data_IF_669172628260
#
_entry.id   IF_669172628260
#
_cell.length_a   1.000
_cell.length_b   1.000
_cell.length_c   1.000
_cell.angle_alpha   90.00
_cell.angle_beta   90.00
_cell.angle_gamma   90.00
#
_symmetry.space_group_name_H-M   'P 1'
#
loop_
_entity.id
_entity.type
_entity.pdbx_description
1 polymer ?
#
# COMPACT_ATOMS: atom_id res chain seq x y z
N UNK A 1 18.37 9.47 -33.46
CA UNK A 1 19.35 7.69 -32.97
C UNK A 1 17.74 7.75 -31.74
N UNK A 2 17.36 6.76 -31.42
CA UNK A 2 16.15 6.37 -30.96
C UNK A 2 16.44 5.67 -30.11
N UNK A 3 17.01 5.78 -28.89
CA UNK A 3 17.38 4.89 -27.71
C UNK A 3 16.72 3.95 -27.40
N UNK A 4 16.59 2.48 -26.99
CA UNK A 4 16.22 1.67 -26.87
C UNK A 4 15.66 1.70 -25.30
N UNK A 5 14.19 1.66 -25.51
CA UNK A 5 14.29 1.83 -23.96
C UNK A 5 14.48 0.70 -23.66
N UNK A 6 15.18 0.25 -22.09
CA UNK A 6 15.72 -0.97 -21.59
C UNK A 6 14.61 -1.14 -21.19
N UNK A 7 13.94 -2.91 -21.23
CA UNK A 7 13.05 -3.14 -20.43
C UNK A 7 13.04 -3.58 -18.86
N UNK A 8 14.34 -3.54 -18.32
CA UNK A 8 14.46 -2.97 -16.79
C UNK A 8 14.49 -1.64 -16.18
N UNK A 9 13.96 -0.90 -17.28
CA UNK A 9 14.07 0.66 -17.15
C UNK A 9 12.49 0.96 -16.56
N UNK A 10 11.48 0.55 -17.19
CA UNK A 10 10.16 0.11 -17.23
C UNK A 10 9.67 -1.15 -15.88
N UNK A 11 10.84 -2.04 -15.89
CA UNK A 11 10.31 -2.89 -14.33
C UNK A 11 10.59 -1.97 -13.21
N UNK A 12 11.92 -1.42 -12.87
CA UNK A 12 12.10 -0.77 -11.97
C UNK A 12 11.33 0.54 -12.10
N UNK A 13 10.55 1.34 -12.82
CA UNK A 13 9.66 1.62 -12.77
C UNK A 13 8.58 1.93 -12.27
N UNK A 14 8.02 0.09 -13.14
CA UNK A 14 6.55 -0.02 -12.04
C UNK A 14 6.77 -0.86 -11.03
N UNK A 15 8.19 -1.25 -10.66
CA UNK A 15 8.04 -1.11 -8.84
C UNK A 15 8.10 -0.34 -8.01
N UNK A 16 8.79 0.53 -8.42
CA UNK A 16 8.96 1.94 -8.02
C UNK A 16 7.50 2.51 -7.51
N UNK A 17 6.87 2.54 -8.47
CA UNK A 17 5.37 3.29 -8.46
C UNK A 17 4.53 2.16 -8.09
N UNK A 18 4.60 0.80 -7.93
CA UNK A 18 3.84 -0.38 -7.41
C UNK A 18 4.01 0.53 -5.40
N UNK A 19 5.76 0.50 -5.25
CA UNK A 19 6.39 0.63 -3.70
C UNK A 19 4.96 2.34 -3.39
N UNK A 20 5.27 3.19 -4.21
CA UNK A 20 4.51 4.28 -4.10
C UNK A 20 3.25 3.80 -3.41
N UNK A 21 2.09 3.54 -4.33
CA UNK A 21 1.04 3.21 -4.14
C UNK A 21 1.14 2.26 -2.77
N UNK A 22 1.83 1.42 -2.71
CA UNK A 22 1.54 0.55 -1.41
C UNK A 22 1.81 1.91 -0.18
N UNK A 23 2.88 2.70 -0.15
CA UNK A 23 3.51 3.78 1.02
C UNK A 23 2.68 4.59 0.83
N UNK A 24 1.43 4.98 -0.04
CA UNK A 24 0.80 5.88 -0.48
C UNK A 24 -0.49 5.23 0.64
N UNK A 25 -1.06 4.34 0.08
CA UNK A 25 -2.22 3.33 0.45
C UNK A 25 -2.30 3.46 2.25
N UNK A 26 -0.85 2.84 2.62
CA UNK A 26 -0.60 2.74 4.09
C UNK A 26 -1.03 4.16 4.73
N UNK A 27 -0.32 5.13 4.05
CA UNK A 27 -0.55 6.56 5.23
C UNK A 27 -1.64 7.09 4.84
N UNK A 28 -2.44 7.03 4.03
CA UNK A 28 -4.10 7.41 4.12
C UNK A 28 -4.76 6.79 4.68
N UNK A 29 -4.39 5.26 5.43
CA UNK A 29 -5.39 4.12 6.19
C UNK A 29 -4.69 4.26 7.47
N UNK A 30 -3.49 5.07 7.70
CA UNK A 30 -3.12 5.06 9.19
C UNK A 30 -3.65 6.28 8.97
N UNK A 31 -3.60 7.71 8.72
CA UNK A 31 -4.10 8.75 8.44
C UNK A 31 -5.49 8.70 9.39
N UNK A 32 -6.48 8.15 8.26
CA UNK A 32 -7.50 7.57 8.59
C UNK A 32 -7.61 6.86 10.08
N UNK A 33 -6.77 6.52 10.47
CA UNK A 33 -7.15 5.56 12.04
C UNK A 33 -6.51 6.34 13.10
N UNK A 34 -5.86 7.43 12.60
CA UNK A 34 -5.07 8.07 13.76
C UNK A 34 -5.55 8.62 15.02
N UNK A 35 -6.38 9.14 14.81
CA UNK A 35 -7.77 10.25 15.40
C UNK A 35 -8.33 8.90 16.27
N UNK A 36 -8.73 7.79 15.93
CA UNK A 36 -9.14 6.72 16.55
C UNK A 36 -8.23 6.08 17.25
N UNK A 37 -7.11 5.61 16.84
CA UNK A 37 -6.00 5.41 17.72
C UNK A 37 -5.57 6.35 18.69
N UNK A 38 -5.72 7.70 18.23
CA UNK A 38 -5.22 8.70 20.07
C UNK A 38 -6.48 8.70 20.78
N UNK A 39 -7.75 8.73 20.27
CA UNK A 39 -8.99 8.41 21.49
C UNK A 39 -9.15 6.49 21.55
N UNK A 40 -8.61 5.74 21.28
CA UNK A 40 -8.64 4.42 22.09
C UNK A 40 -7.98 3.73 22.96
N UNK A 41 -8.56 3.37 24.18
CA UNK A 41 -7.97 2.54 24.92
C UNK A 41 -7.10 0.95 24.33
N UNK A 42 -6.19 0.73 24.98
CA UNK A 42 -5.28 -0.35 24.25
C UNK A 42 -5.75 -1.61 23.63
N UNK A 43 -6.89 -1.88 24.33
CA UNK A 43 -7.30 -3.27 23.89
C UNK A 43 -8.15 -2.84 22.50
N UNK A 44 -8.93 -1.47 22.43
CA UNK A 44 -9.25 -1.09 21.40
C UNK A 44 -8.61 -0.58 19.95
N UNK A 45 -7.03 -0.48 20.23
CA UNK A 45 -5.75 0.24 19.48
C UNK A 45 -4.91 -1.01 19.08
N UNK A 46 -5.28 -2.55 19.77
CA UNK A 46 -4.93 -3.73 18.86
C UNK A 46 -5.90 -3.97 18.13
N UNK A 47 -7.17 -4.09 18.08
CA UNK A 47 -8.54 -4.42 17.31
C UNK A 47 -8.13 -3.00 16.05
N UNK A 48 -7.77 -2.07 16.41
CA UNK A 48 -7.72 -1.35 15.38
C UNK A 48 -6.68 -1.25 14.38
N UNK A 49 -5.72 -1.70 15.06
CA UNK A 49 -4.21 -2.02 14.37
C UNK A 49 -4.20 -3.14 13.16
N UNK A 50 -5.53 -4.24 13.77
CA UNK A 50 -5.17 -5.47 13.22
C UNK A 50 -6.33 -5.25 12.02
N UNK A 51 -7.38 -4.04 12.27
CA UNK A 51 -8.67 -3.76 10.79
C UNK A 51 -7.22 -2.89 10.17
N UNK A 52 -6.14 -2.04 10.55
CA UNK A 52 -5.47 -1.30 9.20
C UNK A 52 -4.42 -2.35 8.71
N UNK A 53 -4.39 -3.14 9.67
CA UNK A 53 -2.89 -4.29 8.34
C UNK A 53 -4.41 -5.03 6.98
N UNK A 54 -5.74 -5.19 7.83
CA UNK A 54 -6.03 -5.97 6.87
C UNK A 54 -6.90 -4.89 5.66
N UNK A 55 -7.09 -3.93 5.77
CA UNK A 55 -7.71 -2.68 5.04
C UNK A 55 -6.34 -2.71 4.04
N UNK A 56 -5.11 -2.53 4.93
CA UNK A 56 -3.79 -2.01 3.57
C UNK A 56 -4.15 -3.38 2.69
N UNK A 57 -3.96 -4.63 3.35
CA UNK A 57 -3.61 -6.01 2.55
C UNK A 57 -4.61 -5.94 1.48
N UNK A 58 -6.48 -5.60 1.97
CA UNK A 58 -7.14 -5.97 0.77
C UNK A 58 -6.69 -4.88 -0.16
N UNK A 59 -6.99 -2.99 0.16
CA UNK A 59 -6.28 -2.06 -0.70
C UNK A 59 -5.39 -2.57 -1.87
N UNK A 60 -4.13 -3.27 -1.43
CA UNK A 60 -2.50 -3.65 -1.98
C UNK A 60 -3.94 -4.83 -2.77
N UNK A 61 -4.23 -5.93 -2.48
CA UNK A 61 -4.58 -6.75 -3.17
C UNK A 61 -5.42 -6.14 -4.63
N UNK A 62 -6.79 -5.14 -4.35
CA UNK A 62 -6.93 -4.53 -5.23
C UNK A 62 -6.17 -3.79 -6.24
N UNK A 63 -5.16 -3.10 -5.78
CA UNK A 63 -4.37 -1.93 -6.79
C UNK A 63 -3.03 -2.86 -7.35
N UNK A 64 -2.92 -4.16 -6.56
CA UNK A 64 -1.69 -5.11 -7.14
C UNK A 64 -2.41 -6.39 -7.29
N UNK A 65 -3.34 -6.82 -7.86
CA UNK A 65 -4.23 -8.25 -7.94
C UNK A 65 -3.08 -9.50 -8.42
N UNK A 66 -2.83 -10.52 -7.73
CA UNK A 66 -1.87 -11.08 -8.25
C UNK A 66 -2.38 -11.81 -9.78
N UNK A 67 -2.91 -11.61 -10.65
CA UNK A 67 -3.50 -11.87 -11.76
C UNK A 67 -2.70 -10.51 -13.07
N UNK A 68 -1.66 -9.43 -12.16
CA UNK A 68 -0.92 -8.90 -12.78
C UNK A 68 0.36 -9.59 -12.61
N UNK A 69 0.84 -10.67 -12.49
CA UNK A 69 1.88 -11.32 -12.10
C UNK A 69 1.89 -12.96 -13.28
N UNK A 70 0.90 -12.66 -13.99
CA UNK A 70 0.77 -13.65 -15.10
C UNK A 70 0.69 -13.46 -16.29
#
# INVERSE_FOLDING_TARGET
>A
MTTPIQPGFLADGCKRAQAAFEASIREEVEHQYADKLATASIVKRWTLTREIEKQIAERLAQVAPPEALY
#
